data_IF_178222996206
#
_entry.id   IF_178222996206
#
_cell.length_a   1.000
_cell.length_b   1.000
_cell.length_c   1.000
_cell.angle_alpha   90.00
_cell.angle_beta   90.00
_cell.angle_gamma   90.00
#
_symmetry.space_group_name_H-M   'P 1'
#
loop_
_entity.id
_entity.type
_entity.pdbx_description
1 polymer ?
#
# COMPACT_ATOMS: atom_id res chain seq x y z
N UNK A 1 -4.64 -16.58 15.34
CA UNK A 1 -3.75 -15.17 14.18
C UNK A 1 -2.79 -14.84 14.41
N UNK A 2 -1.93 -15.07 15.82
CA UNK A 2 -0.20 -14.91 15.98
C UNK A 2 0.29 -15.60 14.77
N UNK A 3 0.47 -16.65 14.25
CA UNK A 3 1.06 -17.30 13.37
C UNK A 3 0.40 -16.86 12.23
N UNK A 4 -0.75 -16.50 11.28
CA UNK A 4 -1.36 -15.24 10.35
C UNK A 4 -0.25 -14.16 10.68
N UNK A 5 -0.39 -13.51 11.64
CA UNK A 5 0.61 -12.15 11.93
C UNK A 5 2.01 -12.21 11.05
N UNK A 6 2.74 -13.10 11.69
CA UNK A 6 4.00 -13.81 11.35
C UNK A 6 4.21 -13.48 9.79
N UNK A 7 3.27 -14.69 9.21
CA UNK A 7 3.50 -14.88 7.98
C UNK A 7 3.28 -13.09 7.11
N UNK A 8 2.57 -12.44 7.75
CA UNK A 8 1.97 -11.20 7.24
C UNK A 8 3.27 -10.24 7.12
N UNK A 9 4.29 -10.23 8.45
CA UNK A 9 5.15 -9.69 7.98
C UNK A 9 5.94 -9.78 7.14
N UNK A 10 6.16 -11.15 6.43
CA UNK A 10 6.79 -11.24 5.08
C UNK A 10 6.39 -10.91 4.27
N UNK A 11 5.26 -10.46 4.07
CA UNK A 11 4.65 -9.95 2.87
C UNK A 11 5.02 -8.53 2.39
N UNK A 12 5.13 -7.94 1.03
CA UNK A 12 5.66 -6.91 0.81
C UNK A 12 4.18 -5.87 -0.20
N UNK A 13 4.99 -4.95 0.59
CA UNK A 13 3.28 -3.83 -0.27
C UNK A 13 2.05 -3.92 0.43
N UNK A 14 2.00 -4.83 1.32
CA UNK A 14 0.62 -4.40 2.19
C UNK A 14 0.27 -3.69 3.12
N UNK A 15 -1.33 -3.21 3.51
CA UNK A 15 -1.14 -2.50 4.41
C UNK A 15 -0.75 -2.84 5.80
N UNK A 16 -1.10 -4.07 5.86
CA UNK A 16 -0.93 -4.90 7.11
C UNK A 16 0.63 -5.08 7.46
N UNK A 17 1.57 -5.31 6.44
CA UNK A 17 2.91 -5.46 6.61
C UNK A 17 3.84 -4.60 6.78
N UNK A 18 3.25 -3.12 6.24
CA UNK A 18 3.47 -1.99 6.53
C UNK A 18 3.52 -1.63 8.34
N UNK A 19 2.11 -1.61 8.64
CA UNK A 19 1.89 -1.65 10.17
C UNK A 19 2.58 -2.64 11.02
N UNK A 20 2.90 -3.67 10.59
CA UNK A 20 4.05 -5.09 11.00
C UNK A 20 5.05 -4.39 11.09
N UNK A 21 6.00 -3.69 9.72
CA UNK A 21 7.30 -2.94 9.61
C UNK A 21 7.19 -1.90 10.90
N UNK A 22 6.33 -1.15 10.99
CA UNK A 22 6.61 0.01 11.72
C UNK A 22 6.37 -0.05 13.18
N UNK A 23 5.84 -1.80 13.30
CA UNK A 23 6.02 -1.97 15.25
C UNK A 23 7.50 -2.32 15.42
N UNK A 24 7.90 -3.42 14.46
CA UNK A 24 8.88 -3.92 14.48
C UNK A 24 10.14 -2.85 14.56
N UNK A 25 9.99 -1.60 13.75
CA UNK A 25 10.90 -0.37 13.64
C UNK A 25 11.33 0.26 15.25
N UNK A 26 10.12 -0.08 15.97
CA UNK A 26 10.27 0.34 17.27
C UNK A 26 9.91 -0.64 18.38
N UNK A 27 10.21 -1.99 18.39
CA UNK A 27 9.78 -2.77 19.12
C UNK A 27 10.40 -4.09 18.67
N UNK A 28 10.29 -5.37 19.87
CA UNK A 28 10.32 -6.83 19.12
C UNK A 28 9.54 -7.05 18.20
N UNK A 29 10.19 -8.49 17.92
CA UNK A 29 9.05 -9.21 16.69
C UNK A 29 7.66 -9.58 17.78
N UNK A 30 7.98 -10.06 18.81
CA UNK A 30 6.64 -10.85 19.73
C UNK A 30 5.44 -9.81 19.63
N UNK A 31 6.31 -8.68 20.28
CA UNK A 31 4.83 -7.18 19.95
C UNK A 31 4.64 -7.00 19.25
N UNK A 32 5.46 -6.95 17.64
CA UNK A 32 4.74 -6.60 16.44
C UNK A 32 4.06 -7.32 16.16
N UNK A 33 4.43 -9.27 16.70
CA UNK A 33 3.10 -9.71 15.78
C UNK A 33 1.70 -9.63 16.80
N UNK A 34 1.97 -9.93 18.01
CA UNK A 34 1.04 -9.20 19.23
C UNK A 34 -0.31 -8.03 18.48
N UNK A 35 0.37 -7.19 18.33
CA UNK A 35 -0.11 -5.97 17.62
C UNK A 35 -1.08 -5.98 16.16
N UNK A 36 -0.37 -6.73 15.54
CA UNK A 36 -0.70 -7.14 13.99
C UNK A 36 -2.03 -8.37 14.14
N UNK A 37 -1.57 -9.17 15.08
CA UNK A 37 -2.61 -10.32 15.21
C UNK A 37 -4.16 -9.53 15.75
N UNK A 38 -4.01 -8.39 17.16
CA UNK A 38 -4.89 -7.43 17.47
C UNK A 38 -5.72 -7.08 16.34
N UNK A 39 -4.83 -6.37 15.27
CA UNK A 39 -4.83 -5.60 14.47
C UNK A 39 -5.96 -6.49 13.28
N UNK A 40 -5.76 -7.77 13.07
CA UNK A 40 -6.51 -8.65 12.15
C UNK A 40 -7.48 -9.37 12.91
N UNK A 41 -7.63 -9.69 13.96
CA UNK A 41 -8.64 -9.88 14.91
C UNK A 41 -10.04 -8.14 14.92
N UNK A 42 -9.69 -7.43 14.79
CA UNK A 42 -10.87 -6.26 14.94
C UNK A 42 -10.99 -6.25 13.37
N UNK A 43 -10.42 -6.61 12.57
CA UNK A 43 -10.80 -6.58 11.12
C UNK A 43 -12.24 -7.70 10.82
N UNK A 44 -11.30 -8.99 11.33
CA UNK A 44 -12.27 -10.14 11.03
C UNK A 44 -13.33 -9.81 11.80
N UNK A 45 -13.39 -9.43 13.30
CA UNK A 45 -14.92 -9.21 13.92
C UNK A 45 -15.64 -8.28 13.49
N UNK A 46 -15.26 -6.86 12.92
CA UNK A 46 -16.22 -6.27 11.86
C UNK A 46 -16.70 -6.85 10.85
N UNK A 47 -16.01 -7.22 10.32
CA UNK A 47 -16.07 -8.52 9.19
C UNK A 47 -17.58 -9.16 8.97
N UNK A 48 -18.10 -10.26 10.36
CA UNK A 48 -18.52 -11.14 11.01
C UNK A 48 -19.51 -10.19 11.45
N UNK A 49 -19.66 -9.19 12.25
CA UNK A 49 -20.73 -9.21 13.47
C UNK A 49 -21.41 -7.85 12.46
N UNK A 50 -20.90 -7.08 11.41
CA UNK A 50 -21.29 -5.82 10.80
C UNK A 50 -21.22 -6.03 9.63
N UNK A 51 -21.24 -7.12 9.27
CA UNK A 51 -21.40 -7.76 7.49
C UNK A 51 -20.37 -6.79 6.64
N UNK A 52 -19.29 -6.13 7.42
CA UNK A 52 -18.41 -4.91 6.53
C UNK A 52 -17.48 -5.73 5.64
N UNK A 53 -17.10 -5.81 4.57
CA UNK A 53 -16.22 -6.56 3.57
C UNK A 53 -15.22 -5.43 4.06
N UNK A 54 -13.46 -6.05 4.10
CA UNK A 54 -12.97 -5.44 4.55
C UNK A 54 -12.04 -4.72 3.25
N UNK A 55 -12.24 -3.02 3.72
CA UNK A 55 -11.44 -2.35 2.84
C UNK A 55 -10.12 -1.68 2.90
N UNK A 56 -8.87 -2.12 2.88
CA UNK A 56 -7.61 -1.48 3.06
C UNK A 56 -7.69 -0.60 2.50
N UNK A 57 -6.86 0.63 3.48
CA UNK A 57 -6.48 1.92 3.16
C UNK A 57 -5.32 2.18 1.74
N UNK A 58 -4.85 1.18 1.72
CA UNK A 58 -3.99 0.71 0.87
C UNK A 58 -4.35 -0.10 -0.12
N UNK A 59 -4.99 0.37 -1.65
CA UNK A 59 -5.66 -1.15 -2.36
C UNK A 59 -4.06 -1.57 -3.11
N UNK A 60 -4.56 -2.61 -2.92
CA UNK A 60 -3.71 -3.96 -4.03
C UNK A 60 -3.62 -3.20 -5.38
N UNK A 61 -2.38 -2.64 -5.93
CA UNK A 61 -2.42 -2.46 -7.32
C UNK A 61 -1.09 -3.61 -7.42
N UNK A 62 -1.72 -3.73 -8.90
CA UNK A 62 -0.59 -4.99 -9.41
C UNK A 62 0.48 -4.22 -10.16
N UNK A 63 1.66 -4.87 -10.35
CA UNK A 63 3.01 -4.51 -10.55
C UNK A 63 3.08 -3.20 -11.90
N UNK A 64 1.98 -3.53 -12.78
CA UNK A 64 2.08 -2.52 -13.67
C UNK A 64 1.50 -1.31 -13.30
N UNK A 65 0.56 -1.75 -12.93
CA UNK A 65 -0.22 -0.20 -12.44
C UNK A 65 1.04 0.71 -11.83
N UNK A 66 1.61 0.07 -10.43
CA UNK A 66 2.55 0.86 -9.85
C UNK A 66 3.53 1.34 -10.63
N UNK A 67 4.11 0.50 -11.93
CA UNK A 67 4.92 0.95 -12.54
C UNK A 67 4.42 2.34 -13.85
N UNK A 68 3.20 2.19 -13.50
CA UNK A 68 2.50 3.23 -14.89
C UNK A 68 2.16 4.51 -13.81
N UNK A 69 2.14 4.10 -12.75
CA UNK A 69 2.26 5.06 -11.82
C UNK A 69 3.74 6.02 -11.62
N UNK A 70 4.74 5.01 -11.33
CA UNK A 70 5.67 5.92 -11.22
C UNK A 70 6.64 6.56 -12.32
N UNK A 71 5.73 6.38 -13.34
CA UNK A 71 6.08 7.03 -15.17
C UNK A 71 5.13 8.23 -15.10
N UNK A 72 4.48 8.00 -14.87
CA UNK A 72 3.47 8.89 -14.61
C UNK A 72 4.00 10.34 -13.69
N UNK A 73 4.12 9.93 -12.71
CA UNK A 73 4.78 10.90 -11.60
C UNK A 73 6.64 11.04 -11.83
N UNK A 74 7.10 10.75 -12.44
CA UNK A 74 8.27 11.10 -13.29
C UNK A 74 7.93 11.81 -14.60
N UNK A 75 6.89 11.69 -15.33
CA UNK A 75 6.53 12.45 -16.23
C UNK A 75 5.89 13.82 -15.97
N UNK A 76 5.05 13.90 -14.46
CA UNK A 76 4.61 14.92 -14.10
C UNK A 76 5.46 15.44 -13.49
N UNK A 77 7.03 15.16 -12.83
CA UNK A 77 8.04 16.34 -12.86
C UNK A 77 8.85 17.08 -13.61
N UNK A 78 8.94 16.25 -14.55
CA UNK A 78 9.95 16.94 -15.76
C UNK A 78 8.71 17.72 -16.97
N UNK A 79 7.87 17.97 -17.04
CA UNK A 79 6.61 18.80 -17.28
C UNK A 79 6.88 20.31 -17.06
N UNK A 80 7.05 20.69 -15.46
CA UNK A 80 7.53 22.12 -15.09
C UNK A 80 9.13 22.14 -15.23
N UNK A 81 9.76 21.02 -15.45
CA UNK A 81 11.13 20.90 -14.77
C UNK A 81 11.85 21.46 -16.66
N UNK A 82 10.62 21.50 -17.30
CA UNK A 82 11.37 21.94 -19.08
C UNK A 82 10.76 22.39 -20.02
N UNK A 83 9.84 22.99 -18.78
CA UNK A 83 8.20 23.54 -19.64
C UNK A 83 7.54 22.89 -20.33
N UNK A 84 7.24 21.85 -21.18
CA UNK A 84 6.93 20.73 -21.89
C UNK A 84 5.43 21.33 -22.01
N UNK A 85 5.45 21.51 -23.51
CA UNK A 85 4.38 21.90 -24.27
C UNK A 85 3.27 20.74 -24.59
N UNK A 86 1.85 21.00 -24.34
CA UNK A 86 1.39 19.36 -25.41
C UNK A 86 1.36 19.66 -26.91
N UNK A 87 2.54 20.54 -27.58
CA UNK A 87 3.17 20.68 -28.65
C UNK A 87 4.24 19.70 -28.79
N UNK A 88 5.17 19.93 -27.69
CA UNK A 88 6.20 19.85 -27.47
C UNK A 88 6.26 18.03 -27.54
N UNK A 89 5.09 17.53 -26.94
CA UNK A 89 4.80 16.18 -26.27
C UNK A 89 4.19 15.45 -27.53
N UNK A 90 3.75 16.21 -28.68
CA UNK A 90 3.23 16.27 -29.86
C UNK A 90 1.90 15.08 -29.57
N UNK A 91 1.10 15.92 -28.53
CA UNK A 91 -0.32 15.54 -28.32
C UNK A 91 -1.17 15.99 -28.57
N UNK A 92 -0.55 17.12 -29.68
CA UNK A 92 -2.08 18.18 -30.17
C UNK A 92 -1.91 17.38 -30.96
N UNK A 93 -3.62 16.93 -30.97
CA UNK A 93 -4.40 16.48 -32.74
C UNK A 93 -4.69 17.57 -33.47
N UNK A 94 -4.04 17.80 -34.81
CA UNK A 94 -4.52 18.80 -35.75
C UNK A 94 -5.97 18.64 -35.61
#
# INVERSE_FOLDING_TARGET
LRNAANVIGGLKDTHLSNFFRRILNKSDRATAISATARKLGVIIYNMVTKKEPYNPPTAYLMLDQKRKMGLVKHIKKQIPKFDLTTQDLGLATT
#
